data_IF_329768418170
#
_entry.id   IF_329768418170
#
_cell.length_a   1.000
_cell.length_b   1.000
_cell.length_c   1.000
_cell.angle_alpha   90.00
_cell.angle_beta   90.00
_cell.angle_gamma   90.00
#
_symmetry.space_group_name_H-M   'P 1'
#
loop_
_entity.id
_entity.type
_entity.pdbx_description
1 polymer ?
#
# COMPACT_ATOMS: atom_id res chain seq x y z
N UNK A 1 -4.35 -20.69 -2.79
CA UNK A 1 -2.59 -19.53 -2.17
C UNK A 1 -3.14 -18.50 -1.45
N UNK A 2 -2.88 -18.50 0.06
CA UNK A 2 -3.13 -16.80 0.29
C UNK A 2 -2.29 -16.34 0.01
N UNK A 3 -2.71 -14.50 -0.37
CA UNK A 3 -2.17 -13.98 -1.42
C UNK A 3 -1.05 -13.66 -0.04
N UNK A 4 0.15 -13.22 -0.07
CA UNK A 4 1.44 -12.96 0.67
C UNK A 4 0.95 -11.17 1.65
N UNK A 5 0.87 -11.43 3.03
CA UNK A 5 0.40 -10.02 3.65
C UNK A 5 2.10 -8.75 2.93
N UNK A 6 0.98 -7.92 2.83
CA UNK A 6 1.95 -6.73 1.83
C UNK A 6 2.83 -6.25 2.50
N UNK A 7 2.75 -6.01 4.21
CA UNK A 7 3.84 -5.29 4.75
C UNK A 7 4.77 -6.22 4.42
N UNK A 8 4.87 -7.58 5.06
CA UNK A 8 6.25 -8.68 4.84
C UNK A 8 6.82 -8.30 2.75
N UNK A 9 6.14 -8.48 1.95
CA UNK A 9 6.35 -8.15 0.86
C UNK A 9 6.62 -7.27 0.28
N UNK A 10 6.44 -6.12 0.62
CA UNK A 10 6.70 -4.21 0.77
C UNK A 10 8.49 -4.31 1.42
N UNK A 11 8.66 -4.68 2.72
CA UNK A 11 9.41 -4.23 3.03
C UNK A 11 11.27 -4.53 2.62
N UNK A 12 11.73 -2.67 2.28
CA UNK A 12 12.65 -2.70 1.99
C UNK A 12 12.33 -2.72 -0.21
N UNK A 13 11.26 -2.69 -0.18
CA UNK A 13 10.90 -1.97 -1.62
C UNK A 13 11.56 -0.79 -1.93
N UNK A 14 12.09 -0.02 -3.12
CA UNK A 14 12.61 0.40 -3.94
C UNK A 14 11.02 1.10 -3.87
N UNK A 15 11.50 3.12 -3.61
CA UNK A 15 10.70 4.27 -3.69
C UNK A 15 10.73 4.88 -4.70
N UNK A 16 9.84 5.99 -4.89
CA UNK A 16 10.02 7.10 -4.90
C UNK A 16 9.95 8.13 -3.71
N UNK A 17 10.60 9.26 -4.33
CA UNK A 17 11.11 10.47 -2.61
C UNK A 17 10.57 11.60 -2.77
N UNK A 18 9.33 12.02 -3.94
CA UNK A 18 8.21 13.28 -4.03
C UNK A 18 7.09 12.44 -3.70
N UNK A 19 6.31 13.14 -2.90
CA UNK A 19 5.10 12.97 -2.40
C UNK A 19 4.16 13.23 -3.94
N UNK A 20 3.09 11.91 -4.00
CA UNK A 20 2.37 12.03 -5.42
C UNK A 20 1.27 13.18 -5.37
N UNK A 21 0.74 13.87 -4.26
CA UNK A 21 -0.51 14.54 -4.04
C UNK A 21 0.07 15.96 -3.65
N UNK A 22 1.53 16.46 -3.08
CA UNK A 22 1.68 17.47 -2.61
C UNK A 22 2.97 18.00 -3.85
N UNK A 23 3.59 17.20 -4.01
CA UNK A 23 5.09 17.05 -4.60
C UNK A 23 5.90 17.94 -3.88
N UNK A 24 6.15 17.45 -2.59
CA UNK A 24 7.20 17.84 -1.51
C UNK A 24 7.80 16.55 -1.59
N UNK A 25 9.56 17.09 -1.09
CA UNK A 25 10.22 15.89 -1.15
C UNK A 25 10.14 15.13 0.43
N UNK A 26 10.41 13.92 0.49
CA UNK A 26 10.17 12.74 1.39
C UNK A 26 11.67 12.70 1.96
N UNK A 27 12.26 13.30 3.15
CA UNK A 27 13.41 12.96 3.31
C UNK A 27 13.52 12.16 4.21
N UNK A 28 14.84 11.50 4.03
CA UNK A 28 15.66 10.26 4.97
C UNK A 28 14.87 10.22 6.16
N UNK A 29 14.17 9.31 6.51
CA UNK A 29 14.17 9.46 8.23
C UNK A 29 12.72 9.72 8.22
N UNK A 30 12.11 10.05 7.37
CA UNK A 30 10.50 10.21 7.04
C UNK A 30 9.63 9.13 7.11
N UNK A 31 8.40 9.17 7.61
CA UNK A 31 7.66 8.46 7.82
C UNK A 31 6.52 8.91 6.35
N UNK A 32 7.06 7.47 5.27
CA UNK A 32 5.77 7.71 4.27
C UNK A 32 4.76 6.22 3.55
N UNK A 33 3.88 7.14 3.44
CA UNK A 33 2.38 6.05 2.90
C UNK A 33 3.11 5.50 1.05
N UNK A 34 2.73 4.39 0.91
CA UNK A 34 2.65 3.54 -0.04
C UNK A 34 1.60 2.97 -0.60
N UNK A 35 0.87 2.98 -1.62
CA UNK A 35 0.07 2.69 -2.66
C UNK A 35 0.31 1.75 -2.55
N UNK A 36 -0.17 0.23 -2.96
CA UNK A 36 0.06 -1.12 -3.84
C UNK A 36 -0.93 -2.11 -4.37
N UNK A 37 -1.10 -2.59 -5.23
CA UNK A 37 -1.93 -3.19 -5.46
C UNK A 37 -1.05 -4.61 -6.14
N UNK A 38 -2.12 -5.85 -5.85
CA UNK A 38 -1.97 -7.41 -6.02
C UNK A 38 -2.09 -7.41 -7.64
N UNK A 39 -1.34 -8.91 -8.52
CA UNK A 39 -1.32 -8.52 -9.50
C UNK A 39 -1.06 -10.44 -9.39
N UNK A 40 -1.98 -11.23 -9.84
CA UNK A 40 -1.38 -12.99 -9.59
C UNK A 40 0.03 -13.05 -10.72
N UNK A 41 0.31 -12.70 -11.46
CA UNK A 41 1.60 -12.53 -12.03
C UNK A 41 3.02 -11.93 -11.25
N UNK A 42 2.64 -11.10 -11.22
CA UNK A 42 3.48 -9.83 -10.42
C UNK A 42 3.98 -9.33 -8.67
N UNK A 43 2.90 -10.27 -7.97
CA UNK A 43 2.59 -10.00 -6.68
C UNK A 43 2.40 -8.79 -6.63
N UNK A 44 2.57 -8.01 -5.51
CA UNK A 44 2.08 -6.77 -4.80
C UNK A 44 3.26 -5.48 -5.62
N UNK A 45 2.65 -4.79 -6.06
CA UNK A 45 3.33 -4.06 -7.17
C UNK A 45 2.99 -2.41 -6.46
N UNK A 46 3.97 -1.54 -5.99
CA UNK A 46 3.69 -0.16 -6.09
C UNK A 46 3.30 0.65 -7.28
N UNK A 47 2.35 1.43 -6.68
CA UNK A 47 1.27 2.49 -7.61
C UNK A 47 2.39 3.77 -7.33
N UNK A 48 2.03 4.16 -5.79
CA UNK A 48 1.89 5.95 -5.50
C UNK A 48 2.97 5.61 -3.72
N UNK A 49 3.93 7.07 -3.91
CA UNK A 49 4.27 7.31 -2.69
C UNK A 49 3.74 8.36 -2.20
N UNK A 50 3.43 8.91 -0.72
CA UNK A 50 3.11 10.07 0.09
C UNK A 50 3.89 10.24 0.98
N UNK A 51 4.05 11.91 1.29
CA UNK A 51 3.97 12.05 2.62
C UNK A 51 3.19 11.79 3.51
N UNK A 52 3.83 11.62 5.01
CA UNK A 52 2.35 11.08 6.05
C UNK A 52 1.41 12.31 5.85
N UNK A 53 1.65 12.94 6.08
CA UNK A 53 0.04 13.87 5.76
C UNK A 53 -0.93 14.37 4.76
N UNK A 54 -0.12 13.64 3.47
CA UNK A 54 -0.76 13.32 2.18
C UNK A 54 -1.36 11.89 2.04
N UNK A 55 -0.96 11.01 3.09
CA UNK A 55 -1.14 9.57 2.50
C UNK A 55 -2.60 9.16 3.14
N UNK A 56 -3.31 8.90 2.67
CA UNK A 56 -4.93 8.63 2.43
C UNK A 56 -4.96 7.54 4.29
N UNK A 57 -5.99 7.63 4.38
CA UNK A 57 -6.61 6.85 5.74
C UNK A 57 -6.64 5.49 4.97
N UNK A 58 -7.47 5.11 4.50
CA UNK A 58 -8.39 3.64 3.53
C UNK A 58 -7.86 4.01 2.08
N UNK A 59 -7.97 2.85 1.75
CA UNK A 59 -8.02 2.20 0.52
C UNK A 59 -9.61 2.93 -0.26
N UNK A 60 -9.27 3.69 -1.40
CA UNK A 60 -10.62 4.04 -1.86
C UNK A 60 -10.67 2.91 -2.51
N UNK A 61 -12.14 2.14 -2.36
CA UNK A 61 -12.21 0.80 -3.56
C UNK A 61 -12.82 1.44 -4.92
N UNK A 62 -11.59 2.13 -5.31
CA UNK A 62 -12.25 2.19 -6.97
C UNK A 62 -11.63 0.91 -7.59
N UNK A 63 -11.08 0.43 -7.50
CA UNK A 63 -11.10 -1.12 -8.37
C UNK A 63 -11.55 -2.34 -8.15
N UNK A 64 -12.74 -2.44 -8.82
CA UNK A 64 -13.70 -3.65 -8.18
C UNK A 64 -12.78 -5.02 -8.52
N UNK A 65 -12.23 -5.78 -7.61
CA UNK A 65 -11.93 -6.90 -7.57
C UNK A 65 -10.13 -6.94 -7.17
N UNK A 66 -9.49 -5.69 -7.01
CA UNK A 66 -8.02 -5.87 -6.78
C UNK A 66 -7.90 -6.13 -5.25
N UNK A 67 -6.76 -6.23 -5.10
CA UNK A 67 -6.74 -6.44 -3.63
C UNK A 67 -5.54 -4.94 -3.60
N UNK A 68 -5.70 -4.38 -2.74
CA UNK A 68 -4.99 -2.79 -2.51
C UNK A 68 -4.47 -3.05 -1.05
N UNK A 69 -3.69 -1.92 -1.03
CA UNK A 69 -3.42 -1.76 0.18
C UNK A 69 -2.59 -0.26 0.14
N UNK A 70 -2.72 0.32 1.27
CA UNK A 70 -1.86 1.90 1.80
C UNK A 70 -1.38 0.95 3.05
N UNK A 71 -0.12 1.39 2.77
CA UNK A 71 1.28 0.89 3.84
C UNK A 71 2.00 2.38 4.61
N UNK A 72 2.43 1.88 5.51
CA UNK A 72 3.60 3.18 6.30
C UNK A 72 4.85 2.48 6.39
N UNK A 73 5.71 3.23 6.32
CA UNK A 73 7.08 2.96 6.52
C UNK A 73 7.93 3.76 7.08
N UNK A 74 8.98 4.10 7.13
CA UNK A 74 10.35 4.84 7.33
C UNK A 74 10.91 5.39 5.37
N UNK A 75 10.89 6.16 5.18
CA UNK A 75 11.46 6.21 3.73
C UNK A 75 13.24 6.32 4.25
N UNK A 76 13.95 5.34 3.94
CA UNK A 76 15.47 5.14 3.91
C UNK A 76 16.00 4.96 2.60
N UNK A 77 17.40 5.65 2.04
CA UNK A 77 17.34 5.07 0.98
C UNK A 77 17.03 4.68 0.15
N UNK A 78 16.10 5.77 -0.68
CA UNK A 78 15.31 5.34 -1.70
C UNK A 78 14.45 4.14 -1.28
N UNK A 79 13.75 3.58 -0.49
CA UNK A 79 13.83 2.58 -0.28
C UNK A 79 12.70 2.55 1.11
N UNK A 80 11.25 1.94 1.13
CA UNK A 80 10.43 1.94 2.41
C UNK A 80 10.89 0.75 3.24
N UNK A 81 11.17 1.04 4.41
CA UNK A 81 11.18 -0.09 5.91
C UNK A 81 10.56 0.48 7.06
N UNK A 82 10.23 -0.78 7.69
CA UNK A 82 9.56 -0.97 8.63
C UNK A 82 8.34 -0.82 8.33
N UNK A 83 7.81 -1.44 7.36
CA UNK A 83 6.55 -1.34 6.72
C UNK A 83 5.67 -2.21 7.48
N UNK A 84 4.21 -1.03 7.35
CA UNK A 84 3.39 -2.01 8.24
C UNK A 84 2.16 -1.65 7.83
N UNK A 85 0.73 -2.16 7.46
CA UNK A 85 -0.39 -1.96 6.75
C UNK A 85 -1.08 -1.13 7.36
N UNK A 86 -1.40 0.07 6.75
CA UNK A 86 -2.75 0.86 7.28
C UNK A 86 -3.76 0.74 7.14
N UNK A 87 -4.20 0.30 5.96
CA UNK A 87 -5.05 0.10 5.25
C UNK A 87 -5.26 -1.09 4.18
N UNK A 88 -6.30 -1.93 3.80
CA UNK A 88 -5.83 -3.05 2.90
C UNK A 88 -7.62 -3.41 2.61
N UNK A 89 -8.10 -3.51 1.24
CA UNK A 89 -9.35 -4.07 0.43
C UNK A 89 -9.13 -5.60 0.35
N UNK A 90 -9.51 -5.89 1.28
CA UNK A 90 -10.14 -7.18 0.87
C UNK A 90 -11.10 -7.45 -0.47
N UNK A 91 -10.96 -8.14 -0.98
CA UNK A 91 -12.03 -8.31 -2.43
C UNK A 91 -13.50 -9.15 -1.38
N UNK A 92 -14.36 -8.24 -2.05
CA UNK A 92 -15.61 -8.48 -1.47
C UNK A 92 -15.77 -9.87 -1.63
N UNK A 93 -15.72 -10.58 -0.38
CA UNK A 93 -16.27 -12.12 -0.27
C UNK A 93 -17.63 -11.68 -0.67
N UNK A 94 -18.06 -12.13 -1.60
CA UNK A 94 -20.03 -12.53 -1.45
C UNK A 94 -19.72 -13.16 -0.48
N UNK A 95 -20.72 -12.46 0.16
CA UNK A 95 -21.64 -12.67 1.78
C UNK A 95 -22.28 -13.92 1.14
N UNK A 96 -21.84 -15.54 1.15
CA UNK A 96 -22.97 -16.28 1.27
C UNK A 96 -24.13 -15.99 2.01
N UNK A 97 -24.97 -15.59 1.26
CA UNK A 97 -26.48 -14.96 1.76
C UNK A 97 -27.11 -16.68 1.85
N UNK A 98 -26.57 -17.72 3.23
CA UNK A 98 -27.69 -18.71 3.57
C UNK A 98 -28.69 -18.50 4.25
N UNK A 99 -29.24 -17.55 3.12
CA UNK A 99 -30.73 -17.86 3.99
C UNK A 99 -32.05 -18.70 3.07
N UNK A 100 -31.97 -19.61 4.87
CA UNK A 100 -33.38 -20.62 4.68
C UNK A 100 -32.91 -22.51 4.43
#
# INVERSE_FOLDING_TARGET
MSRPDPAAAMNGVGTGHICDRCSARIQHGDKAGMYVTWYDEGGWTPRRTWCLDCCPEEVDPATDDADEAVLLGVFFAHRLVSVTVRDRSLPRQEANDETV
#
